data_IF_370275206813
#
_entry.id   IF_370275206813
#
_cell.length_a   1.000
_cell.length_b   1.000
_cell.length_c   1.000
_cell.angle_alpha   90.00
_cell.angle_beta   90.00
_cell.angle_gamma   90.00
#
_symmetry.space_group_name_H-M   'P 1'
#
loop_
_entity.id
_entity.type
_entity.pdbx_description
1 polymer ?
#
# COMPACT_ATOMS: atom_id res chain seq x y z
N UNK A 1 6.44 38.96 -9.08
CA UNK A 1 6.16 39.29 -7.29
C UNK A 1 7.47 38.28 -6.95
N UNK A 2 8.38 38.36 -6.19
CA UNK A 2 9.80 37.91 -5.89
C UNK A 2 9.09 36.60 -4.59
N UNK A 3 8.68 35.44 -4.67
CA UNK A 3 8.50 34.89 -3.74
C UNK A 3 9.27 34.42 -3.08
N UNK A 4 9.50 34.65 -1.54
CA UNK A 4 10.91 34.80 -0.51
C UNK A 4 10.98 32.90 -0.41
N UNK A 5 12.41 32.76 -0.98
CA UNK A 5 12.24 31.18 -0.76
C UNK A 5 12.53 31.06 1.02
N UNK A 6 11.60 30.54 1.75
CA UNK A 6 11.28 30.10 2.92
C UNK A 6 11.89 28.84 3.25
N UNK A 7 13.38 28.83 3.85
CA UNK A 7 13.43 27.41 4.00
C UNK A 7 13.13 26.91 4.86
N UNK A 8 12.70 27.88 5.98
CA UNK A 8 11.75 27.67 7.01
C UNK A 8 10.58 26.63 7.22
N UNK A 9 9.91 26.97 5.65
CA UNK A 9 8.96 26.17 5.05
C UNK A 9 9.00 25.46 4.70
N UNK A 10 10.07 24.80 3.78
CA UNK A 10 10.55 23.83 3.39
C UNK A 10 10.84 22.54 4.28
N UNK A 11 11.50 23.26 5.41
CA UNK A 11 11.59 21.80 6.24
C UNK A 11 10.71 21.55 6.73
N UNK A 12 9.50 22.33 7.48
CA UNK A 12 8.27 22.01 8.15
C UNK A 12 7.57 21.57 6.97
N UNK A 13 7.37 20.91 5.92
CA UNK A 13 6.47 20.56 4.91
C UNK A 13 7.78 18.59 4.45
N UNK A 14 9.19 18.80 4.70
CA UNK A 14 9.41 17.44 5.15
C UNK A 14 9.58 16.85 6.15
N UNK A 15 9.49 17.86 7.15
CA UNK A 15 9.62 17.17 8.66
C UNK A 15 7.78 16.53 9.08
N UNK A 16 6.63 17.22 8.38
CA UNK A 16 5.32 16.90 7.98
C UNK A 16 5.06 15.54 7.06
N UNK A 17 5.58 15.27 6.12
CA UNK A 17 5.94 13.84 5.37
C UNK A 17 6.64 13.29 6.24
N UNK A 18 7.40 13.45 6.84
CA UNK A 18 8.45 11.99 7.76
C UNK A 18 7.73 11.68 8.94
N UNK A 19 6.53 12.64 9.59
CA UNK A 19 5.97 12.57 10.54
C UNK A 19 5.00 11.72 9.54
N UNK A 20 4.16 11.84 8.57
CA UNK A 20 2.96 11.08 8.35
C UNK A 20 3.32 9.71 7.69
N UNK A 21 4.76 9.49 7.07
CA UNK A 21 5.15 8.29 6.36
C UNK A 21 5.81 7.25 7.84
N UNK A 22 6.21 7.71 8.93
CA UNK A 22 6.22 6.67 9.79
C UNK A 22 5.19 6.58 10.99
N UNK A 23 4.39 7.18 10.98
CA UNK A 23 2.82 6.79 11.83
C UNK A 23 1.81 6.16 11.00
N UNK A 24 1.84 6.28 9.36
CA UNK A 24 2.08 5.26 8.38
C UNK A 24 1.68 3.79 8.42
N UNK A 25 3.29 3.60 8.03
CA UNK A 25 3.98 2.69 8.47
C UNK A 25 3.68 1.82 9.82
N UNK A 26 4.42 2.40 10.81
CA UNK A 26 3.94 2.01 11.90
C UNK A 26 2.11 1.41 12.25
N UNK A 27 1.16 2.36 11.75
CA UNK A 27 -0.17 1.93 12.01
C UNK A 27 -0.38 0.56 10.98
N UNK A 28 0.39 0.49 9.56
CA UNK A 28 0.29 -0.53 8.48
C UNK A 28 0.55 -1.85 9.31
N UNK A 29 2.33 -1.99 9.75
CA UNK A 29 2.94 -2.83 10.04
C UNK A 29 1.93 -3.39 11.50
N UNK A 30 1.17 -2.62 12.11
CA UNK A 30 0.32 -3.07 13.41
C UNK A 30 1.04 -2.28 15.05
N UNK A 31 2.63 -2.05 14.93
CA UNK A 31 2.82 -1.36 16.27
C UNK A 31 2.58 -0.24 16.82
N UNK A 32 1.34 0.38 16.19
CA UNK A 32 0.19 0.98 16.42
C UNK A 32 -0.83 0.72 16.52
N UNK A 33 -1.66 -0.60 17.05
CA UNK A 33 -2.21 -1.49 16.62
C UNK A 33 -3.80 -0.29 16.35
N UNK A 34 -5.18 -1.01 16.07
CA UNK A 34 -6.03 -0.88 15.88
C UNK A 34 -6.75 -0.49 17.05
N UNK A 35 -8.03 0.70 17.14
CA UNK A 35 -8.24 1.00 18.28
C UNK A 35 -6.96 1.54 19.17
N UNK A 36 -6.27 1.56 19.29
CA UNK A 36 -4.86 2.32 20.05
C UNK A 36 -5.25 4.21 20.05
N UNK A 37 -5.29 4.61 21.31
CA UNK A 37 -4.76 5.97 21.58
C UNK A 37 -4.14 6.61 21.06
N UNK A 38 -4.14 7.92 20.26
CA UNK A 38 -2.56 8.39 20.11
C UNK A 38 -2.48 9.46 20.53
N UNK A 39 -1.63 9.88 21.57
CA UNK A 39 -1.38 11.38 22.35
C UNK A 39 -0.15 11.84 21.54
N UNK A 40 -0.68 13.60 21.45
CA UNK A 40 -0.03 14.00 21.49
C UNK A 40 1.50 14.52 21.47
N UNK A 41 1.59 14.14 22.90
CA UNK A 41 2.97 14.01 23.63
C UNK A 41 3.92 12.83 23.24
N UNK A 42 3.17 11.85 23.69
CA UNK A 42 3.65 10.89 23.33
C UNK A 42 4.83 10.11 21.97
N UNK A 43 3.56 10.95 20.84
CA UNK A 43 3.51 10.84 19.52
C UNK A 43 5.06 11.93 19.18
N UNK A 44 5.30 13.18 19.91
CA UNK A 44 6.19 14.01 19.72
C UNK A 44 7.34 13.47 20.27
N UNK A 45 7.90 12.88 21.44
CA UNK A 45 8.17 12.41 22.12
C UNK A 45 9.25 11.15 21.20
N UNK A 46 8.39 10.19 20.67
CA UNK A 46 9.14 9.55 20.11
C UNK A 46 9.29 9.58 18.48
N UNK A 47 8.54 10.50 18.02
CA UNK A 47 9.10 10.99 16.40
C UNK A 47 10.17 12.10 16.93
N UNK A 48 10.52 12.52 17.84
CA UNK A 48 11.50 14.28 18.24
C UNK A 48 10.86 15.18 17.03
N UNK A 49 9.87 15.01 17.43
CA UNK A 49 9.33 16.63 16.33
C UNK A 49 8.52 17.32 17.57
N UNK A 50 7.97 18.40 17.04
CA UNK A 50 6.90 19.78 17.42
C UNK A 50 5.70 19.04 17.45
N UNK A 51 4.47 19.43 17.97
CA UNK A 51 3.26 19.17 17.92
C UNK A 51 2.41 19.45 16.26
N UNK A 52 3.06 20.63 16.01
CA UNK A 52 2.70 20.98 14.53
C UNK A 52 3.09 19.84 13.25
N UNK A 53 4.03 19.35 13.26
CA UNK A 53 3.92 18.59 11.85
C UNK A 53 3.24 17.22 12.42
N UNK A 54 3.26 16.83 13.50
CA UNK A 54 2.52 15.68 14.12
C UNK A 54 0.95 15.81 13.88
N UNK A 55 0.50 16.52 14.32
CA UNK A 55 -1.12 16.85 13.87
C UNK A 55 -1.50 17.29 13.02
N UNK A 56 -0.68 17.76 12.13
CA UNK A 56 -0.78 17.62 10.01
C UNK A 56 -0.83 16.16 9.39
N UNK A 57 -0.10 15.47 9.84
CA UNK A 57 0.39 14.13 10.18
C UNK A 57 -1.04 13.20 10.25
N UNK A 58 -1.10 14.06 11.35
CA UNK A 58 -2.83 12.81 12.00
C UNK A 58 -4.02 13.69 11.19
N UNK A 59 -4.32 14.25 10.70
CA UNK A 59 -4.88 15.17 9.78
C UNK A 59 -5.43 13.72 9.01
N UNK A 60 -4.10 14.16 7.75
CA UNK A 60 -3.86 13.41 6.55
C UNK A 60 -4.28 11.92 6.84
N UNK A 61 -3.78 11.58 8.10
CA UNK A 61 -4.44 9.82 8.32
C UNK A 61 -5.19 9.88 8.46
N UNK A 62 -6.21 10.96 9.29
CA UNK A 62 -7.42 10.37 9.50
C UNK A 62 -8.10 10.63 7.98
N UNK A 63 -7.87 11.47 7.04
CA UNK A 63 -8.56 11.75 5.58
C UNK A 63 -8.48 10.54 4.77
N UNK A 64 -7.18 9.81 4.97
CA UNK A 64 -6.83 8.29 4.24
C UNK A 64 -7.35 6.86 5.26
N UNK A 65 -8.38 7.27 6.19
CA UNK A 65 -9.10 6.77 6.91
C UNK A 65 -8.15 5.85 7.92
N UNK A 66 -7.07 5.87 8.04
CA UNK A 66 -6.09 5.02 9.24
C UNK A 66 -6.60 5.33 10.72
N UNK A 67 -6.75 6.89 10.82
CA UNK A 67 -6.71 7.21 12.24
C UNK A 67 -8.44 7.59 12.49
N UNK A 68 -9.47 7.65 13.73
CA UNK A 68 -10.02 8.73 14.07
C UNK A 68 -10.11 9.53 14.93
N UNK A 69 -10.57 10.71 14.66
CA UNK A 69 -10.39 11.94 16.14
C UNK A 69 -12.15 12.20 16.31
N UNK A 70 -12.42 12.17 17.43
CA UNK A 70 -13.39 12.61 18.31
C UNK A 70 -13.02 14.01 19.43
N UNK A 71 -13.76 14.92 18.90
CA UNK A 71 -12.83 15.83 19.02
C UNK A 71 -12.90 15.99 20.78
N UNK A 72 -11.75 16.79 21.55
CA UNK A 72 -11.84 17.09 22.89
C UNK A 72 -12.18 15.11 23.56
N UNK A 73 -12.02 13.86 22.99
CA UNK A 73 -12.31 12.76 23.25
C UNK A 73 -11.28 11.74 23.38
N UNK A 74 -10.40 11.96 21.77
CA UNK A 74 -9.96 11.20 21.90
C UNK A 74 -9.16 10.97 20.08
N UNK A 75 -7.70 10.86 20.03
CA UNK A 75 -7.75 10.33 18.52
C UNK A 75 -6.62 8.99 18.82
N UNK A 76 -7.74 8.23 17.60
CA UNK A 76 -6.75 7.04 17.70
C UNK A 76 -6.65 6.04 16.02
N UNK A 77 -6.05 5.41 15.96
CA UNK A 77 -5.92 4.15 15.09
C UNK A 77 -7.09 3.83 14.63
N UNK A 78 -7.39 3.81 13.24
CA UNK A 78 -9.08 3.62 13.02
C UNK A 78 -8.91 1.73 13.26
N UNK A 79 -10.36 1.19 13.52
CA UNK A 79 -10.25 -0.05 13.21
C UNK A 79 -10.17 -0.57 12.14
N UNK A 80 -10.25 -1.60 12.26
CA UNK A 80 -10.12 -2.88 10.59
C UNK A 80 -11.68 -2.65 10.31
N UNK A 81 -11.91 -1.83 8.67
CA UNK A 81 -12.80 -1.98 8.75
C UNK A 81 -13.39 -2.90 7.17
N UNK A 82 -13.87 -3.99 7.19
CA UNK A 82 -14.13 -4.45 5.74
C UNK A 82 -14.34 -4.12 4.90
N UNK A 83 -15.80 -3.29 5.23
CA UNK A 83 -16.75 -2.81 4.26
C UNK A 83 -15.86 -1.88 3.34
N UNK A 84 -15.10 -0.83 4.06
CA UNK A 84 -14.31 -0.14 3.84
C UNK A 84 -13.16 -0.56 2.50
N UNK A 85 -12.45 -1.28 2.95
CA UNK A 85 -11.59 -2.83 2.61
C UNK A 85 -12.27 -3.31 1.03
N UNK A 86 -13.44 -3.85 1.52
CA UNK A 86 -14.30 -4.86 -0.02
C UNK A 86 -14.37 -3.43 -0.98
N UNK A 87 -14.80 -2.60 -0.33
CA UNK A 87 -15.43 -1.30 -1.80
C UNK A 87 -14.02 -0.74 -2.28
N UNK A 88 -12.86 -0.63 -1.72
CA UNK A 88 -11.52 -0.18 -2.15
C UNK A 88 -11.01 -1.41 -3.38
N UNK A 89 -11.14 -2.85 -3.24
CA UNK A 89 -10.69 -3.85 -3.94
C UNK A 89 -10.43 -3.34 -5.08
N UNK A 90 -12.14 -3.50 -5.88
CA UNK A 90 -12.16 -3.12 -7.45
C UNK A 90 -11.51 -1.96 -7.88
N UNK A 91 -11.91 -0.95 -7.20
CA UNK A 91 -10.87 0.56 -7.68
C UNK A 91 -9.55 0.39 -7.47
N UNK A 92 -8.77 -0.33 -6.01
CA UNK A 92 -7.34 -1.02 -6.83
C UNK A 92 -7.17 -1.80 -8.00
N UNK A 93 -7.82 -2.80 -8.12
CA UNK A 93 -7.79 -4.20 -9.66
C UNK A 93 -8.09 -3.19 -10.58
N UNK A 94 -8.82 -1.79 -10.47
CA UNK A 94 -9.00 -1.07 -12.06
C UNK A 94 -7.81 -0.22 -12.27
N UNK A 95 -6.52 0.12 -11.24
CA UNK A 95 -5.73 0.69 -10.82
C UNK A 95 -4.63 0.28 -11.47
N UNK A 96 -4.67 -1.19 -11.23
CA UNK A 96 -3.26 -2.10 -11.56
C UNK A 96 -3.39 -2.47 -12.74
N UNK A 97 -4.72 -2.84 -13.34
CA UNK A 97 -5.14 -3.34 -14.62
C UNK A 97 -4.81 -2.07 -15.70
N UNK A 98 -5.05 -1.00 -15.39
CA UNK A 98 -4.81 0.43 -16.09
C UNK A 98 -3.38 0.50 -16.40
N UNK A 99 -2.71 0.33 -14.78
CA UNK A 99 -1.30 0.37 -14.94
C UNK A 99 -0.48 -0.56 -16.24
N UNK A 100 -1.08 -2.18 -16.19
CA UNK A 100 -0.72 -2.91 -17.13
C UNK A 100 -1.07 -2.21 -18.45
N UNK A 101 -2.13 -1.95 -18.51
CA UNK A 101 -2.36 -2.02 -20.07
C UNK A 101 -1.11 -0.48 -20.84
N UNK A 102 -0.84 0.41 -19.66
CA UNK A 102 -0.01 1.92 -20.34
C UNK A 102 1.43 1.01 -20.17
N UNK A 103 1.95 0.30 -19.30
CA UNK A 103 3.11 -0.63 -18.57
C UNK A 103 3.67 -1.43 -19.58
N UNK A 104 2.56 -2.65 -20.13
CA UNK A 104 3.75 -3.45 -20.80
C UNK A 104 4.37 -2.75 -21.92
N UNK A 105 3.57 -2.32 -22.54
CA UNK A 105 4.20 -2.00 -24.16
C UNK A 105 5.65 -1.04 -23.80
N UNK A 106 5.92 -0.81 -22.33
CA UNK A 106 7.38 -0.09 -21.79
C UNK A 106 8.33 -1.20 -21.30
N UNK A 107 7.63 -2.00 -21.06
CA UNK A 107 8.48 -3.38 -20.28
C UNK A 107 9.83 -3.55 -21.17
N UNK A 108 10.98 -3.62 -19.99
CA UNK A 108 12.36 -4.38 -20.47
C UNK A 108 12.25 -5.30 -20.47
N UNK A 109 13.44 -6.64 -20.83
CA UNK A 109 13.96 -7.69 -20.06
C UNK A 109 14.57 -7.48 -18.63
N UNK A 110 14.57 -6.30 -18.36
CA UNK A 110 15.26 -5.99 -16.75
C UNK A 110 14.15 -5.97 -15.89
N UNK A 111 13.03 -5.58 -16.12
CA UNK A 111 11.62 -5.24 -15.42
C UNK A 111 10.99 -7.02 -15.40
N UNK A 112 11.28 -7.79 -16.39
CA UNK A 112 10.56 -8.91 -16.60
C UNK A 112 11.49 -9.54 -15.26
N UNK A 113 12.66 -9.74 -15.15
CA UNK A 113 13.51 -10.13 -14.52
C UNK A 113 13.39 -9.80 -13.04
N UNK A 114 13.06 -8.47 -13.00
CA UNK A 114 12.38 -7.86 -11.20
C UNK A 114 11.04 -8.45 -11.05
N UNK A 115 10.38 -8.35 -11.96
CA UNK A 115 8.96 -9.43 -11.90
C UNK A 115 9.10 -10.26 -10.88
N UNK A 116 10.05 -11.30 -11.85
CA UNK A 116 10.29 -12.54 -11.34
C UNK A 116 10.77 -12.75 -10.17
N UNK A 117 12.11 -11.87 -9.72
CA UNK A 117 12.75 -11.82 -8.68
C UNK A 117 11.60 -11.47 -7.11
N UNK A 118 11.14 -10.59 -7.35
CA UNK A 118 10.03 -10.45 -6.80
C UNK A 118 8.94 -11.05 -5.84
N UNK A 119 8.47 -11.73 -7.76
CA UNK A 119 7.55 -13.13 -7.27
C UNK A 119 8.17 -14.37 -6.65
N UNK A 120 9.67 -14.61 -6.70
CA UNK A 120 10.23 -15.87 -6.47
C UNK A 120 10.77 -15.47 -4.67
N UNK A 121 10.90 -14.03 -4.59
CA UNK A 121 10.86 -13.35 -2.84
C UNK A 121 10.12 -13.82 -2.06
N UNK A 122 8.55 -13.43 -2.36
CA UNK A 122 7.14 -13.51 -2.33
C UNK A 122 7.05 -15.39 -1.78
N UNK A 123 7.20 -16.16 -2.82
CA UNK A 123 7.16 -17.66 -2.71
C UNK A 123 7.76 -18.06 -1.50
N UNK A 124 9.17 -16.86 -1.42
CA UNK A 124 10.10 -17.62 0.05
C UNK A 124 9.10 -17.11 1.22
N UNK A 125 9.43 -15.69 1.40
CA UNK A 125 8.26 -15.45 2.37
C UNK A 125 7.42 -16.31 3.03
N UNK A 126 6.48 -16.89 1.86
CA UNK A 126 5.46 -17.10 2.09
C UNK A 126 5.83 -18.51 2.82
N UNK A 127 6.88 -19.42 2.48
CA UNK A 127 7.15 -20.52 3.10
C UNK A 127 8.35 -20.69 4.86
N UNK A 128 8.14 -19.14 4.43
CA UNK A 128 9.24 -19.08 5.99
C UNK A 128 7.92 -18.23 7.03
N UNK A 129 6.54 -18.34 6.86
CA UNK A 129 6.13 -17.41 7.15
C UNK A 129 6.45 -15.60 7.55
N UNK A 130 6.79 -15.14 7.38
CA UNK A 130 7.17 -13.77 6.81
C UNK A 130 6.14 -12.75 6.42
N UNK A 131 5.41 -12.39 7.03
CA UNK A 131 4.60 -11.52 6.45
C UNK A 131 4.81 -10.01 5.67
N UNK A 132 5.80 -9.18 6.72
CA UNK A 132 6.54 -8.58 6.00
C UNK A 132 7.40 -8.71 5.03
N UNK A 133 8.46 -9.33 4.73
CA UNK A 133 8.77 -9.78 3.28
C UNK A 133 8.20 -9.99 1.86
N UNK A 134 6.61 -11.05 2.79
CA UNK A 134 5.84 -11.22 1.55
C UNK A 134 5.28 -10.03 1.22
N UNK A 135 4.77 -9.61 1.85
CA UNK A 135 4.14 -8.16 1.70
C UNK A 135 4.65 -7.17 0.23
N UNK A 136 5.94 -6.75 1.24
CA UNK A 136 6.93 -6.09 0.52
C UNK A 136 7.30 -6.30 -0.79
N UNK A 137 7.38 -8.00 -1.18
CA UNK A 137 7.86 -8.35 -2.36
C UNK A 137 6.81 -8.05 -3.06
N UNK A 138 5.83 -8.50 -2.72
CA UNK A 138 4.13 -8.37 -3.25
C UNK A 138 4.19 -6.68 -4.18
N UNK A 139 4.08 -5.98 -3.25
CA UNK A 139 4.46 -4.61 -3.43
C UNK A 139 5.60 -4.20 -4.43
N UNK A 140 6.73 -5.27 -4.25
CA UNK A 140 8.15 -5.25 -5.66
C UNK A 140 7.30 -5.46 -6.52
N UNK A 141 6.65 -6.28 -7.10
CA UNK A 141 5.99 -7.02 -7.92
C UNK A 141 4.98 -6.21 -8.99
N UNK A 142 4.17 -5.62 -8.09
CA UNK A 142 3.47 -4.74 -8.40
C UNK A 142 3.63 -3.15 -9.14
N UNK A 143 4.63 -2.96 -8.28
CA UNK A 143 5.44 -1.18 -8.42
C UNK A 143 6.34 -1.82 -10.33
N UNK A 144 6.23 -2.87 -10.42
CA UNK A 144 7.34 -2.91 -11.54
C UNK A 144 6.08 -2.03 -12.90
N UNK A 145 4.75 -2.97 -12.90
CA UNK A 145 3.86 -2.30 -13.82
C UNK A 145 3.56 -0.65 -13.39
N UNK A 146 3.40 -0.04 -12.40
CA UNK A 146 3.07 1.40 -12.13
C UNK A 146 4.14 2.37 -12.67
N UNK A 147 5.62 1.23 -12.05
CA UNK A 147 6.72 2.49 -12.82
C UNK A 147 6.59 2.55 -14.33
N UNK A 148 6.33 1.31 -15.14
CA UNK A 148 6.61 1.27 -15.98
C UNK A 148 5.14 1.82 -17.22
N UNK A 149 4.12 1.69 -16.09
CA UNK A 149 3.25 3.35 -17.07
C UNK A 149 3.10 4.31 -17.27
N UNK A 150 4.32 4.70 -16.50
CA UNK A 150 4.72 6.46 -16.54
C UNK A 150 3.57 7.30 -16.01
N UNK A 151 2.64 6.74 -14.98
CA UNK A 151 1.58 8.15 -14.78
C UNK A 151 1.63 7.78 -13.28
N UNK A 152 1.90 9.10 -12.55
CA UNK A 152 2.21 9.13 -11.66
C UNK A 152 0.77 9.50 -11.16
N UNK A 153 -0.32 9.12 -11.55
CA UNK A 153 -1.24 9.52 -10.60
C UNK A 153 -1.92 8.46 -10.42
N UNK A 154 -1.24 7.23 -10.95
CA UNK A 154 -1.82 5.84 -10.33
C UNK A 154 -1.29 5.57 -9.02
N UNK A 155 0.07 5.57 -8.99
CA UNK A 155 1.08 5.58 -7.75
C UNK A 155 -0.15 6.69 -6.69
N UNK A 156 -0.37 7.95 -6.73
CA UNK A 156 -0.68 8.96 -5.98
C UNK A 156 -2.23 8.04 -5.24
N UNK A 157 -2.85 7.73 -6.23
CA UNK A 157 -4.10 7.46 -6.12
C UNK A 157 -4.07 6.27 -5.43
N UNK A 158 -3.08 5.15 -5.20
CA UNK A 158 -2.91 4.02 -4.62
C UNK A 158 -2.47 4.31 -3.15
N UNK A 159 -1.48 5.39 -3.19
CA UNK A 159 -1.02 5.65 -1.39
C UNK A 159 -1.87 5.74 -0.60
N UNK A 160 -3.36 6.14 -0.88
CA UNK A 160 -4.59 6.74 -0.12
C UNK A 160 -5.01 5.46 0.12
N UNK A 161 -5.10 4.23 -0.62
CA UNK A 161 -5.92 3.44 -0.87
C UNK A 161 -4.76 2.13 0.26
N UNK A 162 -3.57 1.23 -0.74
CA UNK A 162 -3.08 0.60 0.27
C UNK A 162 -2.77 0.60 1.79
N UNK A 163 -3.11 1.47 2.40
CA UNK A 163 -2.05 1.26 3.62
C UNK A 163 -3.57 0.86 4.40
N UNK A 164 -4.47 0.75 4.08
CA UNK A 164 -6.17 0.43 4.70
C UNK A 164 -6.04 -1.35 4.34
N UNK A 165 -5.90 -1.79 2.79
CA UNK A 165 -5.81 -2.55 2.58
C UNK A 165 -4.66 -4.16 3.20
N UNK A 166 -3.52 -3.56 3.30
CA UNK A 166 -2.52 -3.91 3.37
C UNK A 166 -2.47 -4.43 5.37
N UNK A 167 -3.24 -3.67 5.96
CA UNK A 167 -3.69 -3.97 7.60
C UNK A 167 -4.19 -5.00 7.09
N UNK A 168 -5.55 -5.67 6.98
CA UNK A 168 -6.57 -6.17 6.46
C UNK A 168 -5.70 -7.70 5.63
N UNK A 169 -5.04 -7.57 4.92
CA UNK A 169 -4.03 -8.18 4.71
C UNK A 169 -3.06 -8.97 5.00
N UNK A 170 -2.18 -8.15 5.90
CA UNK A 170 -1.40 -8.11 7.32
C UNK A 170 -2.23 -9.60 8.22
N UNK A 171 -3.39 -8.88 8.75
CA UNK A 171 -4.09 -9.70 8.96
C UNK A 171 -4.11 -11.16 8.93
N UNK A 172 -4.65 -11.27 7.71
CA UNK A 172 -5.03 -12.54 7.06
C UNK A 172 -3.54 -13.34 6.39
N UNK A 173 -2.51 -12.86 6.58
CA UNK A 173 -1.50 -13.50 5.92
C UNK A 173 -1.39 -14.79 5.60
N UNK A 174 -1.23 -15.56 6.93
CA UNK A 174 -1.04 -16.92 7.14
C UNK A 174 -2.11 -17.96 6.90
N UNK A 175 -3.13 -17.40 5.86
CA UNK A 175 -4.15 -18.72 5.04
C UNK A 175 -3.46 -19.02 4.13
N UNK A 176 -4.06 -19.88 3.66
CA UNK A 176 -3.72 -20.55 2.20
C UNK A 176 -3.77 -19.61 1.00
N UNK A 177 -3.73 -18.74 0.93
CA UNK A 177 -4.36 -17.63 0.23
C UNK A 177 -3.14 -17.64 -0.60
N UNK A 178 -2.16 -16.76 -0.06
CA UNK A 178 -0.42 -16.10 -0.65
C UNK A 178 -0.39 -17.57 -1.86
N UNK A 179 -0.51 -18.73 -1.86
CA UNK A 179 0.08 -20.14 -2.62
C UNK A 179 -0.74 -19.80 -4.16
N UNK A 180 -1.73 -18.91 -4.42
CA UNK A 180 -2.46 -19.06 -5.39
C UNK A 180 -1.70 -17.59 -6.00
N UNK A 181 -1.47 -16.32 -5.45
CA UNK A 181 -0.80 -15.42 -5.45
C UNK A 181 0.23 -15.65 -6.13
N UNK A 182 0.99 -16.53 -5.97
CA UNK A 182 2.54 -16.64 -6.83
C UNK A 182 2.34 -17.37 -7.88
N UNK A 183 1.17 -18.19 -7.93
CA UNK A 183 0.93 -18.81 -9.51
C UNK A 183 0.83 -17.90 -10.57
N UNK A 184 -0.50 -17.00 -9.48
CA UNK A 184 -1.13 -15.93 -10.81
C UNK A 184 0.07 -14.77 -11.08
N UNK A 185 0.63 -14.39 -10.02
CA UNK A 185 2.13 -13.44 -10.72
C UNK A 185 2.73 -14.50 -11.53
N UNK A 186 3.12 -15.34 -11.67
CA UNK A 186 3.57 -16.50 -13.00
C UNK A 186 2.93 -15.79 -14.36
N UNK A 187 1.87 -16.48 -14.43
CA UNK A 187 0.46 -16.02 -15.78
C UNK A 187 0.81 -14.87 -15.68
N UNK A 188 1.14 -13.80 -15.04
CA UNK A 188 1.07 -12.47 -15.38
C UNK A 188 2.59 -12.12 -15.77
N UNK A 189 3.45 -12.63 -15.68
CA UNK A 189 5.07 -12.49 -15.98
C UNK A 189 4.95 -13.22 -18.02
N UNK A 190 4.32 -14.45 -17.41
CA UNK A 190 4.61 -15.15 -19.01
C UNK A 190 3.09 -14.05 -19.73
N UNK A 191 2.06 -13.48 -19.64
CA UNK A 191 1.80 -12.70 -20.36
C UNK A 191 2.32 -11.58 -21.28
N UNK A 192 3.02 -10.61 -19.96
CA UNK A 192 3.55 -10.02 -20.27
C UNK A 192 5.02 -9.86 -20.65
N UNK A 193 5.45 -10.72 -20.55
CA UNK A 193 6.71 -11.44 -21.17
C UNK A 193 6.07 -11.57 -22.94
N UNK A 194 5.06 -11.81 -23.30
CA UNK A 194 4.65 -11.98 -24.62
C UNK A 194 4.18 -10.73 -25.19
N UNK A 195 4.10 -9.93 -24.55
CA UNK A 195 3.37 -8.08 -24.67
C UNK A 195 1.92 -8.14 -25.03
N UNK A 196 1.31 -9.35 -24.34
CA UNK A 196 -0.27 -9.52 -24.76
C UNK A 196 -0.78 -8.39 -23.79
N UNK A 197 -0.92 -7.23 -24.26
CA UNK A 197 -1.75 -6.60 -23.07
C UNK A 197 -2.61 -6.56 -22.38
N UNK A 198 -3.86 -6.90 -23.30
CA UNK A 198 -5.28 -7.58 -22.76
C UNK A 198 -4.88 -8.38 -21.39
N UNK A 199 -4.38 -9.26 -21.92
CA UNK A 199 -4.22 -10.30 -21.38
C UNK A 199 -3.74 -10.08 -19.72
N UNK A 200 -2.59 -9.63 -19.87
CA UNK A 200 -1.82 -8.91 -18.81
C UNK A 200 -3.18 -8.41 -17.42
N UNK A 201 -3.35 -7.03 -18.36
CA UNK A 201 -4.08 -6.42 -17.44
C UNK A 201 -5.39 -6.81 -16.60
N UNK A 202 -5.96 -7.73 -17.63
CA UNK A 202 -6.88 -9.18 -16.93
C UNK A 202 -6.71 -9.52 -16.04
N UNK A 203 -5.46 -10.43 -15.86
CA UNK A 203 -4.92 -11.20 -15.09
C UNK A 203 -4.53 -10.38 -13.67
N UNK A 204 -4.07 -9.29 -13.90
CA UNK A 204 -3.98 -8.29 -12.76
C UNK A 204 -5.20 -7.99 -12.16
N UNK A 205 -6.22 -7.35 -12.73
CA UNK A 205 -7.26 -7.57 -12.34
C UNK A 205 -7.80 -8.41 -11.55
N UNK A 206 -7.98 -9.40 -12.03
CA UNK A 206 -8.27 -10.57 -11.16
C UNK A 206 -7.20 -11.30 -9.94
N UNK A 207 -6.30 -10.72 -10.19
CA UNK A 207 -5.58 -10.94 -8.82
C UNK A 207 -5.54 -10.47 -7.71
N UNK A 208 -5.78 -8.85 -7.68
CA UNK A 208 -7.04 -7.89 -6.81
C UNK A 208 -7.89 -8.40 -6.49
N UNK A 209 -8.63 -8.70 -7.37
CA UNK A 209 -10.00 -9.05 -7.09
C UNK A 209 -10.21 -10.32 -5.98
N UNK A 210 -9.42 -11.75 -6.42
CA UNK A 210 -9.60 -12.28 -5.71
C UNK A 210 -8.98 -12.65 -4.40
N UNK A 211 -7.56 -11.75 -4.00
CA UNK A 211 -7.38 -11.22 -2.73
C UNK A 211 -8.59 -10.71 -2.33
N UNK A 212 -9.42 -9.92 -2.24
CA UNK A 212 -10.21 -8.68 -1.81
C UNK A 212 -11.64 -10.08 -1.50
N UNK A 213 -12.00 -11.09 -2.42
CA UNK A 213 -12.86 -11.89 -2.09
C UNK A 213 -12.03 -12.92 -0.79
N UNK A 214 -11.40 -13.45 -1.16
CA UNK A 214 -10.14 -14.31 -0.13
C UNK A 214 -10.48 -13.23 1.35
N UNK A 215 -9.85 -12.52 1.49
CA UNK A 215 -9.97 -11.72 2.49
C UNK A 215 -11.36 -11.18 2.82
N UNK A 216 -12.38 -11.16 2.48
CA UNK A 216 -13.57 -10.76 2.91
C UNK A 216 -14.30 -12.65 3.23
N UNK A 217 -14.05 -13.39 2.68
CA UNK A 217 -14.34 -14.68 2.97
C UNK A 217 -13.57 -15.06 4.69
N UNK A 218 -12.44 -14.45 4.62
CA UNK A 218 -12.07 -15.03 6.00
C UNK A 218 -12.60 -14.71 7.01
N UNK A 219 -13.48 -13.30 7.23
CA UNK A 219 -14.78 -12.99 8.54
C UNK A 219 -15.04 -13.68 8.50
N UNK A 220 -15.45 -14.91 7.61
CA UNK A 220 -17.09 -15.27 8.15
C UNK A 220 -16.76 -16.37 8.90
#
# INVERSE_FOLDING_TARGET
MPVPADKAALERDLLRDQAYTTLRDAIVDGTLAPGERLRDQELTEWLGLSRTPVRDALSRLEQDGLVETEPQRFTRVAPLDRRAARDAFPIVAAIHALAAELGVPRLTAADAEKMSNANARFALALKQDDVDAALNADDAFHEVLLTASANSELGRTLERLMPRLRRLERLRFGSLAGRASVRQHDEIIAAAATQDVQRTAELVRQNWLSLGTMIDRSFE
#
